data_IF_014280140383
#
_entry.id   IF_014280140383
#
_cell.length_a   1.000
_cell.length_b   1.000
_cell.length_c   1.000
_cell.angle_alpha   90.00
_cell.angle_beta   90.00
_cell.angle_gamma   90.00
#
_symmetry.space_group_name_H-M   'P 1'
#
loop_
_entity.id
_entity.type
_entity.pdbx_description
1 polymer ?
#
# COMPACT_ATOMS: atom_id res chain seq x y z
N UNK A 1 -24.41 12.96 21.81
CA UNK A 1 -24.08 11.61 23.02
C UNK A 1 -23.23 11.38 23.66
N UNK A 2 -22.85 11.39 24.85
CA UNK A 2 -21.05 11.34 25.32
C UNK A 2 -21.09 10.16 25.68
N UNK A 3 -19.73 9.23 25.11
CA UNK A 3 -19.39 8.37 24.72
C UNK A 3 -18.54 8.04 25.98
N UNK A 4 -18.03 8.71 26.44
CA UNK A 4 -16.50 8.61 27.69
C UNK A 4 -17.25 9.72 28.60
N UNK A 5 -16.67 9.21 29.74
CA UNK A 5 -16.62 10.08 30.93
C UNK A 5 -15.42 10.16 31.63
N UNK A 6 -15.08 11.36 32.04
CA UNK A 6 -13.63 11.09 32.25
C UNK A 6 -13.17 11.64 33.88
N UNK A 7 -12.39 10.57 34.40
CA UNK A 7 -12.18 10.08 35.46
C UNK A 7 -10.80 10.96 36.05
N UNK A 8 -10.65 11.44 37.05
CA UNK A 8 -9.49 11.49 37.89
C UNK A 8 -8.43 10.90 37.12
N UNK A 9 -8.12 9.82 36.66
CA UNK A 9 -7.18 8.96 35.95
C UNK A 9 -8.07 7.89 34.83
N UNK A 10 -7.44 8.80 33.68
CA UNK A 10 -8.19 8.32 32.31
C UNK A 10 -9.60 8.41 31.83
N UNK A 11 -10.44 7.71 31.56
CA UNK A 11 -11.67 8.37 30.76
C UNK A 11 -12.38 6.41 30.82
N UNK A 12 -13.73 6.75 31.47
CA UNK A 12 -14.18 5.21 30.99
C UNK A 12 -15.76 5.24 30.00
N UNK A 13 -15.60 4.08 29.44
CA UNK A 13 -17.18 3.92 28.89
C UNK A 13 -18.34 4.67 29.36
N UNK A 14 -19.09 5.26 28.77
CA UNK A 14 -20.54 5.02 28.99
C UNK A 14 -21.22 3.96 28.57
N UNK A 15 -22.97 3.87 28.75
CA UNK A 15 -23.49 3.02 28.24
C UNK A 15 -23.41 2.58 26.86
N UNK A 16 -23.76 3.94 26.71
CA UNK A 16 -23.85 4.49 25.25
C UNK A 16 -22.22 4.35 24.70
N UNK A 17 -21.62 4.58 24.47
CA UNK A 17 -20.41 4.32 24.16
C UNK A 17 -19.33 2.92 24.24
N UNK A 18 -20.25 2.04 25.39
CA UNK A 18 -20.14 0.36 25.51
C UNK A 18 -21.07 0.22 23.86
N UNK A 19 -22.51 0.63 24.04
CA UNK A 19 -23.53 -0.13 22.72
C UNK A 19 -22.57 0.45 21.19
N UNK A 20 -22.31 1.71 21.43
CA UNK A 20 -20.98 1.92 20.09
C UNK A 20 -19.81 0.96 19.91
N UNK A 21 -18.87 0.64 21.01
CA UNK A 21 -17.91 0.25 20.84
C UNK A 21 -18.39 -1.40 20.54
N UNK A 22 -19.06 -1.88 21.18
CA UNK A 22 -19.86 -3.38 20.17
C UNK A 22 -20.21 -3.71 18.78
N UNK A 23 -21.31 -2.18 18.40
CA UNK A 23 -21.35 -2.38 17.05
C UNK A 23 -20.45 -2.04 16.15
N UNK A 24 -19.53 -1.20 16.21
CA UNK A 24 -18.12 -1.07 15.64
C UNK A 24 -16.75 -1.51 15.22
N UNK A 25 -16.50 -2.40 16.69
CA UNK A 25 -15.42 -2.89 17.06
C UNK A 25 -15.18 -4.31 15.62
N UNK A 26 -16.29 -4.59 14.97
CA UNK A 26 -15.76 -5.50 14.37
C UNK A 26 -15.81 -5.23 12.73
N UNK A 27 -16.35 -4.28 12.50
CA UNK A 27 -16.06 -3.20 11.34
C UNK A 27 -14.91 -2.45 11.14
N UNK A 28 -14.47 -2.10 12.27
CA UNK A 28 -12.86 -1.54 12.34
C UNK A 28 -12.10 -2.60 12.11
N UNK A 29 -11.91 -3.74 12.73
CA UNK A 29 -11.15 -4.92 12.84
C UNK A 29 -11.39 -5.40 10.63
N UNK A 30 -12.58 -5.39 10.12
CA UNK A 30 -12.20 -5.99 8.81
C UNK A 30 -11.37 -4.42 8.20
N UNK A 31 -11.80 -3.42 8.27
CA UNK A 31 -11.04 -2.31 8.05
C UNK A 31 -9.31 -2.38 7.99
N UNK A 32 -9.23 -2.43 9.29
CA UNK A 32 -7.33 -2.63 9.66
C UNK A 32 -6.78 -3.47 8.96
N UNK A 33 -7.47 -4.97 8.83
CA UNK A 33 -7.09 -6.17 7.85
C UNK A 33 -7.09 -5.67 6.40
N UNK A 34 -7.66 -5.30 5.94
CA UNK A 34 -7.68 -5.04 4.63
C UNK A 34 -7.26 -3.69 3.73
N UNK A 35 -6.88 -2.74 5.09
CA UNK A 35 -6.12 -1.96 4.38
C UNK A 35 -4.88 -1.64 4.64
N UNK A 36 -3.98 -2.87 5.33
CA UNK A 36 -2.79 -2.59 5.16
C UNK A 36 -2.10 -3.45 3.35
N UNK A 37 -3.53 -3.91 2.75
CA UNK A 37 -3.14 -4.08 1.25
C UNK A 37 -2.94 -2.45 0.53
N UNK A 38 -3.52 -1.93 0.83
CA UNK A 38 -3.92 -0.22 0.57
C UNK A 38 -2.65 0.67 1.23
N UNK A 39 -2.01 -0.10 2.01
CA UNK A 39 -0.51 1.11 2.74
C UNK A 39 0.59 0.82 1.70
N UNK A 40 0.91 1.50 1.12
CA UNK A 40 1.65 1.51 0.14
C UNK A 40 3.22 0.76 0.69
N UNK A 41 3.84 -0.24 0.54
CA UNK A 41 4.68 -1.18 1.23
C UNK A 41 5.93 0.20 1.72
N UNK A 42 5.91 -0.53 2.98
CA UNK A 42 7.00 0.51 3.58
C UNK A 42 8.15 -0.15 2.92
N UNK A 43 8.97 -0.19 1.82
CA UNK A 43 9.65 -0.62 0.95
C UNK A 43 10.06 0.11 0.01
N UNK A 44 10.81 -0.30 -1.02
CA UNK A 44 11.59 0.27 -2.55
C UNK A 44 10.36 0.04 -3.15
N UNK A 45 10.02 1.11 -3.76
CA UNK A 45 9.02 0.82 -4.58
C UNK A 45 9.06 -0.02 -6.09
N UNK A 46 8.27 -0.86 -6.36
CA UNK A 46 8.17 -2.04 -7.54
C UNK A 46 7.76 -1.34 -8.62
N UNK A 47 8.63 -1.08 -9.50
CA UNK A 47 8.05 -0.79 -10.82
C UNK A 47 7.75 -1.87 -12.07
N UNK A 48 6.56 -2.56 -12.37
CA UNK A 48 6.60 -3.33 -13.08
C UNK A 48 6.44 -3.06 -14.59
N UNK A 49 7.32 -2.98 -15.61
CA UNK A 49 7.46 -2.45 -17.06
C UNK A 49 7.11 -3.94 -17.83
N UNK A 50 6.06 -3.97 -18.44
CA UNK A 50 5.98 -4.67 -19.19
C UNK A 50 7.12 -4.12 -21.30
N UNK A 51 7.46 -4.85 -21.40
CA UNK A 51 8.02 -4.39 -23.02
C UNK A 51 8.48 -5.12 -24.00
N UNK A 52 8.77 -4.92 -25.12
CA UNK A 52 9.05 -5.31 -26.29
C UNK A 52 10.19 -5.70 -26.08
N UNK A 53 11.39 -6.84 -26.49
CA UNK A 53 12.71 -6.90 -26.56
C UNK A 53 13.61 -6.04 -27.09
N UNK A 54 13.30 -5.22 -28.34
CA UNK A 54 13.91 -4.44 -28.83
C UNK A 54 14.00 -3.00 -27.42
N UNK A 55 12.94 -2.56 -27.39
CA UNK A 55 13.02 -1.30 -26.08
C UNK A 55 13.64 -1.56 -25.45
N UNK A 56 13.49 -3.13 -24.47
CA UNK A 56 14.32 -3.13 -23.53
C UNK A 56 15.74 -3.18 -23.66
N UNK A 57 16.52 -3.89 -24.63
CA UNK A 57 17.67 -4.10 -24.91
C UNK A 57 18.41 -2.55 -25.18
N UNK A 58 17.40 -1.98 -26.48
CA UNK A 58 18.47 -0.95 -27.46
C UNK A 58 18.25 0.33 -26.12
N UNK A 59 16.98 0.37 -25.61
CA UNK A 59 16.61 1.99 -24.72
C UNK A 59 16.49 2.04 -23.36
N UNK A 60 15.70 0.85 -22.62
CA UNK A 60 16.21 0.41 -21.25
C UNK A 60 17.20 0.13 -20.71
N UNK A 61 17.76 -0.45 -20.78
CA UNK A 61 19.35 -1.59 -20.24
C UNK A 61 20.18 -0.27 -20.10
N UNK A 62 20.29 0.45 -21.22
CA UNK A 62 21.50 1.62 -21.20
C UNK A 62 20.89 2.94 -19.95
N UNK A 63 20.01 3.02 -19.63
CA UNK A 63 19.60 3.07 -18.62
C UNK A 63 19.27 3.12 -17.33
N UNK A 64 19.52 1.77 -17.09
CA UNK A 64 19.33 0.89 -15.84
C UNK A 64 20.16 1.57 -14.81
N UNK A 65 21.20 1.85 -15.34
CA UNK A 65 22.34 2.49 -14.37
C UNK A 65 22.00 3.95 -13.84
N UNK A 66 21.27 4.60 -14.46
CA UNK A 66 20.98 6.40 -13.67
C UNK A 66 19.22 5.62 -12.84
N UNK A 67 18.96 4.77 -12.80
CA UNK A 67 17.74 4.57 -12.39
C UNK A 67 17.71 3.99 -10.80
N UNK A 68 18.97 2.67 -10.84
CA UNK A 68 19.66 2.27 -9.70
C UNK A 68 20.25 3.26 -8.67
N UNK A 69 20.81 4.37 -9.60
CA UNK A 69 21.55 5.62 -8.44
C UNK A 69 20.92 6.18 -8.20
N UNK A 70 19.50 6.43 -8.46
CA UNK A 70 18.64 7.36 -7.50
C UNK A 70 18.28 7.09 -6.16
N UNK A 71 18.16 8.50 -5.59
CA UNK A 71 18.32 8.49 -4.36
C UNK A 71 16.73 7.34 -3.94
N UNK A 72 15.84 7.16 -4.23
CA UNK A 72 14.80 6.46 -4.23
C UNK A 72 14.97 5.15 -4.95
N UNK A 73 15.55 4.17 -3.87
CA UNK A 73 15.44 2.29 -3.61
C UNK A 73 14.43 2.25 -4.59
N UNK A 74 14.56 1.87 -6.12
CA UNK A 74 13.62 1.77 -7.16
C UNK A 74 14.17 0.15 -7.17
N UNK A 75 12.99 -1.32 -7.37
CA UNK A 75 13.20 -2.32 -7.87
C UNK A 75 12.48 -2.51 -8.85
N UNK A 76 12.79 -2.24 -9.67
CA UNK A 76 12.26 -2.76 -11.04
C UNK A 76 12.34 -4.42 -11.80
N UNK A 77 11.03 -4.74 -12.36
CA UNK A 77 10.52 -5.70 -12.44
C UNK A 77 10.19 -5.97 -14.52
N UNK A 78 11.13 -6.24 -14.72
CA UNK A 78 10.73 -6.64 -16.05
C UNK A 78 10.30 -7.73 -16.99
N UNK A 79 9.19 -7.19 -17.48
CA UNK A 79 8.73 -8.32 -17.99
C UNK A 79 9.13 -7.93 -19.59
N UNK A 80 9.47 -9.05 -20.54
CA UNK A 80 9.81 -9.07 -21.86
C UNK A 80 9.54 -10.29 -22.99
N UNK A 81 8.44 -9.48 -23.10
CA UNK A 81 7.09 -10.77 -24.20
C UNK A 81 7.56 -9.77 -25.68
N UNK A 82 7.25 -11.04 -26.73
CA UNK A 82 7.34 -10.26 -28.18
C UNK A 82 5.82 -9.93 -28.66
N UNK A 83 4.99 -10.72 -27.58
CA UNK A 83 3.13 -10.33 -27.60
C UNK A 83 2.98 -9.04 -26.91
N UNK A 84 2.25 -8.22 -27.73
CA UNK A 84 1.42 -7.10 -27.22
C UNK A 84 1.29 -7.64 -26.02
N UNK A 85 1.56 -6.59 -25.35
CA UNK A 85 1.32 -6.62 -23.61
C UNK A 85 -0.41 -5.87 -23.71
N UNK A 86 -1.32 -6.86 -23.38
CA UNK A 86 -2.22 -5.85 -22.87
C UNK A 86 -2.60 -5.79 -21.63
N UNK A 87 -2.10 -4.21 -21.91
CA UNK A 87 -2.57 -3.61 -20.51
C UNK A 87 -3.93 -2.99 -20.54
N UNK A 88 -4.67 -4.09 -19.84
CA UNK A 88 -6.26 -4.06 -19.21
C UNK A 88 -6.32 -3.20 -17.96
#
# INVERSE_FOLDING_TARGET
LKVFERNARGVTLTIEGNRLHLRTTEAFALISVNSDRWVEPRGTAVVRLASIPSVSGLWLMPRMAALENHPTKLRIVLDVDNRQADLA
#
